data_IF_835070698680
#
_entry.id   IF_835070698680
#
_cell.length_a   1.000
_cell.length_b   1.000
_cell.length_c   1.000
_cell.angle_alpha   90.00
_cell.angle_beta   90.00
_cell.angle_gamma   90.00
#
_symmetry.space_group_name_H-M   'P 1'
#
loop_
_entity.id
_entity.type
_entity.pdbx_description
1 polymer ?
#
# COMPACT_ATOMS: atom_id res chain seq x y z
N UNK A 1 -0.39 -14.82 -32.14
CA UNK A 1 -0.76 -13.29 -32.21
C UNK A 1 0.05 -12.55 -31.47
N UNK A 2 0.49 -11.17 -32.15
CA UNK A 2 1.83 -10.52 -31.71
C UNK A 2 1.62 -9.91 -30.16
N UNK A 3 2.69 -9.63 -30.04
CA UNK A 3 3.00 -8.61 -28.99
C UNK A 3 2.00 -7.47 -29.24
N UNK A 4 1.25 -6.41 -28.04
CA UNK A 4 0.84 -5.64 -28.13
C UNK A 4 1.95 -4.29 -28.13
N UNK A 5 1.61 -3.80 -29.10
CA UNK A 5 2.41 -2.34 -29.86
C UNK A 5 1.36 -1.21 -30.05
N UNK A 6 1.68 0.22 -29.76
CA UNK A 6 1.03 1.30 -30.27
C UNK A 6 1.12 0.89 -31.36
N UNK A 7 -0.08 1.32 -31.69
CA UNK A 7 -1.08 1.02 -32.80
C UNK A 7 -1.66 -0.25 -32.70
N UNK A 8 -1.47 -1.12 -32.54
CA UNK A 8 -2.45 -2.68 -32.03
C UNK A 8 -2.51 -3.00 -30.59
N UNK A 9 -3.08 -2.20 -29.43
CA UNK A 9 -2.92 -2.58 -28.62
C UNK A 9 -3.97 -3.79 -27.97
N UNK A 10 -4.70 -4.81 -29.11
CA UNK A 10 -5.48 -5.26 -28.74
C UNK A 10 -6.55 -4.51 -28.19
N UNK A 11 -7.01 -3.87 -27.33
CA UNK A 11 -8.53 -3.58 -27.39
C UNK A 11 -9.89 -3.79 -28.02
N UNK A 12 -11.01 -3.13 -27.34
CA UNK A 12 -11.91 -2.42 -28.93
C UNK A 12 -11.85 -1.50 -29.47
N UNK A 13 -12.31 -1.40 -30.22
CA UNK A 13 -12.35 -0.37 -31.30
C UNK A 13 -12.97 0.59 -29.91
N UNK A 14 -12.38 1.86 -30.26
CA UNK A 14 -12.64 2.99 -29.75
C UNK A 14 -13.26 4.13 -30.80
N UNK A 15 -14.57 4.69 -30.55
CA UNK A 15 -14.98 5.48 -31.40
C UNK A 15 -15.54 6.70 -31.34
N UNK A 16 -15.47 7.93 -31.20
CA UNK A 16 -16.57 8.92 -30.60
C UNK A 16 -15.97 9.72 -29.45
N UNK A 17 -14.60 9.14 -29.07
CA UNK A 17 -14.09 9.79 -27.90
C UNK A 17 -12.92 10.64 -28.27
N UNK A 18 -13.07 12.00 -27.58
CA UNK A 18 -12.63 12.94 -27.80
C UNK A 18 -11.90 13.45 -26.21
N UNK A 19 -10.56 13.56 -26.57
CA UNK A 19 -9.87 13.78 -25.48
C UNK A 19 -9.38 15.26 -25.37
N UNK A 20 -9.12 16.04 -24.39
CA UNK A 20 -8.97 17.37 -24.73
C UNK A 20 -7.42 17.60 -23.17
N UNK A 21 -6.48 18.21 -23.43
CA UNK A 21 -5.51 18.35 -22.89
C UNK A 21 -4.92 19.90 -23.09
N UNK A 22 -4.23 20.14 -21.35
CA UNK A 22 -3.87 21.75 -21.72
C UNK A 22 -1.86 21.13 -21.34
N UNK A 23 -1.25 22.34 -22.08
CA UNK A 23 -0.03 21.92 -21.91
C UNK A 23 0.45 21.81 -20.57
N UNK A 24 1.54 21.14 -19.91
CA UNK A 24 2.52 20.94 -18.39
C UNK A 24 2.72 22.76 -18.35
N UNK A 25 3.36 22.87 -19.22
CA UNK A 25 3.80 24.55 -19.49
C UNK A 25 2.99 25.64 -18.81
N UNK A 26 1.63 25.37 -19.22
CA UNK A 26 0.61 26.62 -18.99
C UNK A 26 -0.12 25.94 -17.65
N UNK A 27 0.47 24.78 -16.75
CA UNK A 27 -0.41 24.44 -15.64
C UNK A 27 0.82 24.41 -14.61
N UNK A 28 -0.19 24.34 -13.00
CA UNK A 28 0.43 24.79 -12.17
C UNK A 28 0.61 23.15 -11.56
N UNK A 29 1.87 22.68 -11.67
CA UNK A 29 2.45 21.38 -11.15
C UNK A 29 1.60 20.78 -10.03
N UNK A 30 1.46 21.69 -8.60
CA UNK A 30 1.45 21.22 -7.68
C UNK A 30 -0.43 21.88 -6.83
N UNK A 31 -0.86 22.77 -8.05
CA UNK A 31 -1.92 23.11 -8.10
C UNK A 31 -2.90 21.90 -6.75
N UNK A 32 -3.79 22.88 -5.59
CA UNK A 32 -4.69 21.92 -5.04
C UNK A 32 -4.25 20.92 -4.39
N UNK A 33 -2.93 20.45 -4.26
CA UNK A 33 -1.82 19.66 -3.39
C UNK A 33 -2.22 19.70 -2.12
N UNK A 34 -2.51 21.07 -1.42
CA UNK A 34 -2.63 21.25 -0.25
C UNK A 34 -4.34 21.24 0.28
N UNK A 35 -5.06 21.72 -0.79
CA UNK A 35 -6.18 22.13 -0.25
C UNK A 35 -7.35 20.92 -1.11
N UNK A 36 -7.21 20.10 -1.44
CA UNK A 36 -7.68 19.03 -2.14
C UNK A 36 -7.06 17.89 -2.04
N UNK A 37 -5.81 17.49 -2.43
CA UNK A 37 -4.90 16.60 -2.16
C UNK A 37 -4.77 16.05 -0.93
N UNK A 38 -4.63 16.45 0.13
CA UNK A 38 -4.13 16.29 1.07
C UNK A 38 -5.65 15.76 1.93
N UNK A 39 -6.88 15.92 2.08
CA UNK A 39 -8.09 15.51 2.41
C UNK A 39 -8.61 14.31 1.66
N UNK A 40 -8.43 14.33 0.09
CA UNK A 40 -8.36 12.82 -0.55
C UNK A 40 -7.54 11.78 -0.51
N UNK A 41 -5.97 12.55 0.28
CA UNK A 41 -5.42 11.30 1.15
C UNK A 41 -5.53 10.46 2.20
N UNK A 42 -6.04 11.47 3.37
CA UNK A 42 -6.98 10.84 4.16
C UNK A 42 -8.21 9.84 3.95
N UNK A 43 -8.96 10.11 2.95
CA UNK A 43 -10.26 9.73 2.87
C UNK A 43 -9.68 8.16 1.79
N UNK A 44 -8.82 8.49 1.46
CA UNK A 44 -8.02 6.83 0.68
C UNK A 44 -7.55 5.90 1.53
N UNK A 45 -6.62 6.67 2.26
CA UNK A 45 -5.99 5.91 3.40
C UNK A 45 -7.16 5.32 4.46
N UNK A 46 -7.90 6.20 4.93
CA UNK A 46 -8.75 5.55 5.78
C UNK A 46 -10.04 4.51 5.24
N UNK A 47 -10.28 4.53 4.00
CA UNK A 47 -11.05 2.97 3.33
C UNK A 47 -9.92 1.69 3.45
N UNK A 48 -8.87 2.35 3.38
CA UNK A 48 -8.12 0.79 3.13
C UNK A 48 -7.40 0.46 4.97
N UNK A 49 -7.09 1.26 5.92
CA UNK A 49 -7.02 0.89 7.27
C UNK A 49 -7.17 -0.32 7.85
N UNK A 50 -8.45 -0.41 7.62
CA UNK A 50 -9.31 -2.06 8.44
C UNK A 50 -9.03 -3.14 7.63
N UNK A 51 -8.50 -3.07 6.17
CA UNK A 51 -7.84 -4.34 5.67
C UNK A 51 -6.43 -4.29 5.81
N UNK A 52 -5.37 -3.41 6.14
CA UNK A 52 -4.03 -3.43 6.47
C UNK A 52 -4.08 -3.44 8.09
N UNK A 53 -4.54 -2.76 8.64
CA UNK A 53 -4.26 -2.23 10.05
C UNK A 53 -4.39 -3.69 10.97
N UNK A 54 -5.55 -4.63 10.94
CA UNK A 54 -5.72 -5.64 11.94
C UNK A 54 -4.21 -6.76 11.51
N UNK A 55 -4.12 -7.17 10.11
CA UNK A 55 -2.75 -8.46 9.93
C UNK A 55 -1.74 -7.35 10.11
N UNK A 56 -1.33 -6.09 9.78
CA UNK A 56 -0.42 -5.71 10.64
C UNK A 56 -0.07 -5.42 11.99
N UNK A 57 -1.22 -4.85 12.61
CA UNK A 57 -1.11 -5.32 14.21
C UNK A 57 -0.86 -6.35 14.77
N UNK A 58 -1.67 -7.62 14.36
CA UNK A 58 -1.60 -8.59 14.45
C UNK A 58 0.03 -9.38 14.23
N UNK A 59 0.66 -9.12 13.40
CA UNK A 59 2.38 -9.99 13.00
C UNK A 59 2.89 -8.77 14.30
N UNK A 60 2.55 -7.62 14.25
CA UNK A 60 3.45 -6.93 14.92
C UNK A 60 3.58 -7.26 16.92
N UNK A 61 2.15 -7.62 16.91
CA UNK A 61 1.91 -8.58 18.75
C UNK A 61 2.53 -9.55 18.25
N UNK A 62 2.66 -10.02 17.64
CA UNK A 62 2.70 -11.55 17.62
C UNK A 62 4.65 -12.08 17.68
N UNK A 63 4.99 -11.16 16.91
CA UNK A 63 6.42 -10.79 16.91
C UNK A 63 6.88 -10.63 18.11
N UNK A 64 6.50 -9.31 18.71
CA UNK A 64 7.07 -9.04 20.02
C UNK A 64 6.89 -9.91 20.75
N UNK A 65 5.49 -11.07 21.58
CA UNK A 65 5.74 -11.74 22.10
C UNK A 65 6.57 -13.22 21.83
N UNK A 66 7.31 -13.34 20.60
CA UNK A 66 7.57 -14.18 19.90
C UNK A 66 9.22 -14.00 20.11
N UNK A 67 9.56 -12.85 20.29
CA UNK A 67 10.91 -12.22 20.51
C UNK A 67 10.97 -12.12 22.21
N UNK A 68 10.08 -11.90 22.92
CA UNK A 68 10.82 -11.96 24.43
C UNK A 68 10.22 -13.22 24.85
N UNK A 69 9.65 -14.31 24.32
CA UNK A 69 9.63 -15.58 24.95
C UNK A 69 10.72 -16.48 24.65
N UNK A 70 11.69 -16.14 23.27
CA UNK A 70 12.46 -16.57 22.74
C UNK A 70 13.63 -16.38 23.97
N UNK A 71 13.79 -14.86 24.07
CA UNK A 71 14.70 -14.04 24.85
C UNK A 71 14.89 -15.01 26.54
N UNK A 72 13.25 -14.83 26.83
CA UNK A 72 13.46 -15.78 28.01
C UNK A 72 14.03 -17.03 27.92
N UNK A 73 13.26 -17.92 27.38
CA UNK A 73 13.82 -19.69 26.95
C UNK A 73 15.61 -19.42 26.43
N UNK A 74 15.72 -18.47 26.52
CA UNK A 74 17.69 -18.39 26.80
C UNK A 74 18.36 -18.17 27.75
N UNK A 75 17.57 -17.64 28.39
CA UNK A 75 18.04 -17.38 30.00
C UNK A 75 18.05 -18.40 30.92
N UNK A 76 19.05 -18.40 32.25
CA UNK A 76 19.41 -19.48 32.68
C UNK A 76 17.65 -20.07 33.59
N UNK A 77 16.98 -18.92 34.15
CA UNK A 77 15.45 -19.11 34.37
C UNK A 77 14.96 -20.37 33.46
N UNK A 78 14.97 -19.93 31.78
CA UNK A 78 13.85 -19.88 31.37
C UNK A 78 14.20 -21.47 30.66
N UNK A 79 15.66 -21.85 30.64
CA UNK A 79 16.22 -23.49 30.35
C UNK A 79 16.00 -24.46 31.22
N UNK A 80 14.95 -24.21 32.29
CA UNK A 80 14.49 -25.44 32.41
C UNK A 80 13.00 -25.87 32.13
N UNK A 81 11.79 -24.43 31.23
CA UNK A 81 11.03 -24.31 31.33
C UNK A 81 11.07 -24.73 29.77
N UNK A 82 12.46 -24.72 28.96
CA UNK A 82 12.90 -25.35 27.61
C UNK A 82 12.82 -26.81 27.65
N UNK A 83 13.08 -27.51 28.55
CA UNK A 83 13.60 -29.08 28.58
C UNK A 83 12.17 -29.93 29.11
N UNK A 84 11.73 -28.92 29.80
CA UNK A 84 10.01 -29.70 29.88
C UNK A 84 9.28 -29.98 28.63
#
# INVERSE_FOLDING_TARGET
MGEAVFGNLGGPKQVGIVSYRLSPYEQRAFAGVLKKGFYNVIRRVSAQVMYVAPPALGIFMLYSWAKKRNAYLNTKAGAHEKSD
#
